data_IF_915756265784
#
_entry.id   IF_915756265784
#
_cell.length_a   1.000
_cell.length_b   1.000
_cell.length_c   1.000
_cell.angle_alpha   90.00
_cell.angle_beta   90.00
_cell.angle_gamma   90.00
#
_symmetry.space_group_name_H-M   'P 1'
#
loop_
_entity.id
_entity.type
_entity.pdbx_description
1 polymer ?
#
# COMPACT_ATOMS: atom_id res chain seq x y z
N UNK A 1 -1.68 -13.20 25.22
CA UNK A 1 -0.46 -13.12 24.54
C UNK A 1 -0.87 -13.32 23.06
N UNK A 2 -0.86 -12.26 22.47
CA UNK A 2 -1.16 -12.13 20.78
C UNK A 2 0.18 -12.64 20.48
N UNK A 3 0.00 -14.06 19.29
CA UNK A 3 0.95 -14.56 19.00
C UNK A 3 0.64 -13.61 17.83
N UNK A 4 1.31 -12.70 17.09
CA UNK A 4 1.74 -12.01 16.08
C UNK A 4 2.63 -12.48 15.14
N UNK A 5 1.64 -13.37 14.46
CA UNK A 5 2.52 -14.31 13.43
C UNK A 5 3.50 -13.07 12.60
N UNK A 6 4.81 -13.57 12.58
CA UNK A 6 5.72 -12.96 11.84
C UNK A 6 5.75 -12.81 10.12
N UNK A 7 4.71 -11.10 9.48
CA UNK A 7 4.74 -11.49 8.49
C UNK A 7 5.61 -11.35 7.70
N UNK A 8 6.69 -12.72 6.91
CA UNK A 8 7.23 -12.60 5.91
C UNK A 8 6.93 -11.15 4.82
N UNK A 9 7.88 -11.10 4.33
CA UNK A 9 7.97 -9.61 3.31
C UNK A 9 7.37 -10.02 2.20
N UNK A 10 5.80 -9.98 1.89
CA UNK A 10 5.44 -10.16 0.65
C UNK A 10 6.14 -9.39 -0.63
N UNK A 11 6.30 -9.81 -1.46
CA UNK A 11 7.03 -9.63 -3.20
C UNK A 11 6.32 -10.32 -3.50
N UNK A 12 5.59 -8.81 -4.42
CA UNK A 12 4.82 -9.81 -5.55
C UNK A 12 5.38 -9.86 -7.23
N UNK A 13 5.88 -10.58 -7.41
CA UNK A 13 6.26 -11.13 -8.97
C UNK A 13 5.10 -11.45 -9.63
N UNK A 14 5.75 -11.78 -10.84
CA UNK A 14 4.48 -11.98 -11.95
C UNK A 14 3.57 -12.35 -12.06
N UNK A 15 3.70 -13.52 -11.14
CA UNK A 15 2.75 -14.64 -10.72
C UNK A 15 1.20 -13.97 -10.10
N UNK A 16 1.53 -13.26 -9.27
CA UNK A 16 0.91 -12.60 -8.39
C UNK A 16 0.09 -11.36 -8.71
N UNK A 17 0.56 -10.73 -10.02
CA UNK A 17 0.01 -9.66 -10.90
C UNK A 17 -1.32 -10.18 -11.49
N UNK A 18 -2.55 -9.57 -11.20
CA UNK A 18 -3.30 -9.40 -12.36
C UNK A 18 -3.13 -9.09 -13.95
N UNK A 19 -3.74 -9.81 -14.91
CA UNK A 19 -3.57 -9.64 -16.13
C UNK A 19 -4.89 -8.34 -16.24
N UNK A 20 -4.56 -7.16 -16.66
CA UNK A 20 -5.70 -6.04 -16.95
C UNK A 20 -5.87 -5.97 -18.35
N UNK A 21 -6.83 -5.83 -19.03
CA UNK A 21 -7.63 -5.43 -20.46
C UNK A 21 -7.42 -4.09 -20.56
N UNK A 22 -7.26 -3.49 -19.61
CA UNK A 22 -7.08 -1.87 -19.33
C UNK A 22 -6.02 -1.24 -18.66
N UNK A 23 -5.31 0.12 -19.42
CA UNK A 23 -4.25 0.92 -18.55
C UNK A 23 -5.02 2.55 -18.76
N UNK A 24 -6.61 2.26 -19.25
CA UNK A 24 -7.20 3.74 -18.87
C UNK A 24 -7.29 4.02 -17.59
N UNK A 25 -7.08 5.52 -17.66
CA UNK A 25 -7.06 6.72 -16.51
C UNK A 25 -8.26 6.31 -16.13
N UNK A 26 -8.94 6.51 -14.60
CA UNK A 26 -10.03 5.96 -13.76
C UNK A 26 -9.97 5.01 -12.81
N UNK A 27 -10.99 4.27 -11.95
CA UNK A 27 -10.82 3.34 -11.00
C UNK A 27 -10.80 2.06 -11.39
N UNK A 28 -9.91 1.12 -10.93
CA UNK A 28 -10.29 -0.27 -11.00
C UNK A 28 -10.95 -0.41 -9.58
N UNK A 29 -11.77 -1.27 -9.70
CA UNK A 29 -13.17 -2.23 -8.84
C UNK A 29 -12.93 -3.17 -8.84
N UNK A 30 -12.31 -3.46 -7.60
CA UNK A 30 -12.49 -5.11 -7.01
C UNK A 30 -13.79 -5.73 -6.25
N UNK A 31 -14.75 -6.95 -6.82
CA UNK A 31 -15.68 -7.02 -6.28
C UNK A 31 -16.91 -7.68 -7.24
N UNK A 32 -17.88 -8.06 -6.79
CA UNK A 32 -19.41 -8.72 -7.51
C UNK A 32 -20.01 -7.33 -7.79
N UNK A 33 -19.93 -6.45 -8.57
CA UNK A 33 -20.46 -5.15 -8.66
C UNK A 33 -21.86 -5.45 -9.23
N UNK A 34 -21.96 -6.45 -9.56
CA UNK A 34 -23.77 -6.58 -10.45
C UNK A 34 -23.55 -5.47 -11.58
N UNK A 35 -24.39 -4.64 -11.92
CA UNK A 35 -24.84 -3.82 -12.88
C UNK A 35 -24.43 -2.61 -12.35
N UNK A 36 -23.48 -1.84 -12.45
CA UNK A 36 -22.96 -0.48 -12.60
C UNK A 36 -23.09 0.07 -13.66
N UNK A 37 -23.39 1.44 -13.81
CA UNK A 37 -23.66 1.96 -15.43
C UNK A 37 -22.42 2.75 -15.69
N UNK A 38 -21.79 2.11 -17.08
CA UNK A 38 -20.30 2.77 -17.37
C UNK A 38 -19.01 1.66 -16.55
N UNK A 39 -19.17 1.03 -16.09
CA UNK A 39 -18.78 -0.14 -15.44
C UNK A 39 -18.16 -1.20 -16.71
N UNK A 40 -17.02 -1.35 -16.84
CA UNK A 40 -16.44 -2.50 -18.03
C UNK A 40 -15.53 -3.39 -17.34
N UNK A 41 -15.76 -4.78 -17.57
CA UNK A 41 -15.10 -6.02 -16.95
C UNK A 41 -13.74 -5.90 -17.58
N UNK A 42 -12.76 -5.68 -16.71
CA UNK A 42 -10.83 -5.36 -16.98
C UNK A 42 -9.93 -6.75 -16.61
N UNK A 43 -10.79 -7.53 -15.81
CA UNK A 43 -9.81 -8.96 -15.21
C UNK A 43 -10.69 -9.61 -14.18
N UNK A 44 -9.54 -10.44 -13.61
CA UNK A 44 -9.57 -11.09 -12.38
C UNK A 44 -8.31 -10.89 -11.47
N UNK A 45 -8.32 -10.53 -10.49
CA UNK A 45 -7.53 -11.07 -9.01
C UNK A 45 -7.79 -12.10 -7.85
N UNK A 46 -6.74 -13.27 -8.54
CA UNK A 46 -7.40 -14.49 -8.02
C UNK A 46 -8.85 -14.97 -8.21
N UNK A 47 -9.94 -15.16 -7.74
CA UNK A 47 -11.13 -14.82 -7.50
C UNK A 47 -12.11 -13.64 -7.64
N UNK A 48 -11.61 -12.73 -7.37
CA UNK A 48 -11.81 -11.23 -7.63
C UNK A 48 -12.36 -10.74 -8.48
N UNK A 49 -13.69 -10.69 -9.04
CA UNK A 49 -13.79 -10.04 -10.69
C UNK A 49 -12.95 -8.34 -10.63
N UNK A 50 -12.80 -8.12 -11.53
CA UNK A 50 -12.15 -6.23 -11.57
C UNK A 50 -12.83 -5.91 -13.15
N UNK A 51 -13.19 -4.73 -12.46
CA UNK A 51 -13.91 -3.59 -13.03
C UNK A 51 -13.13 -2.34 -13.35
N UNK A 52 -13.34 -1.48 -14.28
CA UNK A 52 -13.23 -0.33 -14.79
C UNK A 52 -13.99 0.54 -14.79
N UNK A 53 -14.23 1.56 -13.83
CA UNK A 53 -15.17 2.81 -13.93
C UNK A 53 -14.68 4.07 -14.55
N UNK A 54 -14.91 4.60 -15.54
CA UNK A 54 -14.31 6.75 -15.74
C UNK A 54 -14.59 6.92 -14.47
N UNK A 55 -13.44 7.96 -14.48
CA UNK A 55 -13.38 8.99 -13.49
C UNK A 55 -12.71 10.54 -14.16
N UNK A 56 -13.46 11.65 -13.84
CA UNK A 56 -12.36 12.63 -14.32
C UNK A 56 -11.40 12.90 -13.50
N UNK A 57 -10.32 13.48 -13.76
CA UNK A 57 -8.90 13.53 -12.85
C UNK A 57 -8.85 13.87 -11.90
N UNK A 58 -9.85 15.38 -11.85
CA UNK A 58 -9.64 15.94 -10.70
C UNK A 58 -10.85 15.08 -9.62
N UNK A 59 -11.49 14.55 -9.78
CA UNK A 59 -12.59 13.44 -9.11
C UNK A 59 -12.46 12.17 -8.36
N UNK A 60 -11.01 11.75 -9.10
CA UNK A 60 -11.18 10.15 -8.72
C UNK A 60 -10.64 9.69 -7.72
N UNK A 61 -10.26 10.79 -6.69
CA UNK A 61 -9.72 10.15 -5.48
C UNK A 61 -11.71 10.11 -4.20
N UNK A 62 -12.29 10.50 -4.45
CA UNK A 62 -13.69 11.40 -4.20
C UNK A 62 -14.95 10.18 -4.71
N UNK A 63 -14.53 9.79 -6.26
CA UNK A 63 -15.26 8.73 -6.77
C UNK A 63 -14.51 7.58 -6.07
N UNK A 64 -13.49 6.94 -5.72
CA UNK A 64 -13.11 6.33 -5.08
C UNK A 64 -13.64 5.93 -3.40
N UNK A 65 -13.94 7.46 -2.73
CA UNK A 65 -14.46 7.72 -1.39
C UNK A 65 -15.78 7.02 -1.56
N UNK A 66 -16.51 7.42 -2.60
CA UNK A 66 -18.03 7.07 -2.58
C UNK A 66 -18.39 5.51 -2.61
N UNK A 67 -17.46 5.05 -3.31
CA UNK A 67 -17.40 2.91 -3.43
C UNK A 67 -17.33 2.66 -1.85
N UNK A 68 -16.81 3.43 -1.06
CA UNK A 68 -16.55 2.52 0.78
C UNK A 68 -17.78 2.29 1.09
N UNK A 69 -19.08 3.16 0.76
CA UNK A 69 -20.36 2.23 1.29
C UNK A 69 -20.88 1.33 0.70
N UNK A 70 -20.33 0.83 -0.82
CA UNK A 70 -21.26 -0.29 -1.28
C UNK A 70 -20.51 -1.54 -0.87
N UNK A 71 -21.49 -2.68 -0.20
CA UNK A 71 -21.14 -3.44 0.12
C UNK A 71 -20.33 -4.54 -0.82
N UNK A 72 -20.97 -4.54 -2.16
CA UNK A 72 -20.89 -5.42 -3.54
C UNK A 72 -18.56 -5.01 -3.72
N UNK A 73 -18.55 -3.64 -3.22
CA UNK A 73 -17.04 -3.45 -3.13
C UNK A 73 -16.06 -4.32 -2.30
N UNK A 74 -14.93 -4.46 -3.17
CA UNK A 74 -13.66 -4.83 -1.65
C UNK A 74 -12.70 -4.03 -1.90
N UNK A 75 -12.00 -3.84 -3.32
CA UNK A 75 -11.34 -3.16 -3.44
C UNK A 75 -11.05 -1.94 -4.64
N UNK A 76 -10.61 -0.58 -4.21
CA UNK A 76 -10.44 0.01 -5.33
C UNK A 76 -9.02 0.46 -5.60
N UNK A 77 -8.69 0.53 -6.87
CA UNK A 77 -7.59 0.95 -7.06
C UNK A 77 -7.60 2.30 -7.87
N UNK A 78 -7.16 3.74 -7.60
CA UNK A 78 -7.35 5.13 -8.19
C UNK A 78 -6.04 4.84 -9.53
N UNK A 79 -6.17 4.75 -11.29
CA UNK A 79 -5.46 4.87 -11.96
C UNK A 79 -5.13 5.79 -12.65
N UNK A 80 -4.08 6.83 -12.67
CA UNK A 80 -3.98 8.09 -13.27
C UNK A 80 -3.74 7.65 -14.89
N UNK A 81 -3.53 6.70 -15.72
CA UNK A 81 -3.25 6.01 -17.02
C UNK A 81 -2.12 5.47 -16.65
N UNK A 82 -1.15 5.85 -15.79
CA UNK A 82 0.11 5.13 -16.47
C UNK A 82 0.36 3.62 -15.96
N UNK A 83 0.01 2.58 -16.88
CA UNK A 83 0.28 1.43 -16.74
C UNK A 83 1.90 0.68 -15.73
N UNK A 84 2.71 1.68 -15.52
CA UNK A 84 4.01 1.10 -14.52
C UNK A 84 3.11 1.45 -13.27
N UNK A 85 3.38 0.00 -12.76
CA UNK A 85 2.58 -0.62 -11.23
C UNK A 85 1.07 -0.64 -11.55
N UNK A 86 0.08 -0.25 -12.06
CA UNK A 86 -1.29 -0.71 -11.49
C UNK A 86 -1.53 -2.35 -11.45
N UNK A 87 -1.41 -3.11 -12.28
CA UNK A 87 -1.62 -4.15 -11.85
C UNK A 87 -0.70 -4.61 -10.37
N UNK A 88 0.08 -3.75 -10.14
CA UNK A 88 0.60 -4.15 -8.67
C UNK A 88 -0.35 -3.35 -7.79
N UNK A 89 -0.27 -2.35 -7.97
CA UNK A 89 -1.49 -1.66 -7.14
C UNK A 89 -2.87 -2.19 -6.62
N UNK A 90 -3.18 -2.84 -7.60
CA UNK A 90 -4.44 -3.94 -7.64
C UNK A 90 -4.20 -5.13 -6.55
N UNK A 91 -3.27 -5.86 -7.32
CA UNK A 91 -2.91 -6.91 -6.03
C UNK A 91 -2.59 -6.90 -4.67
N UNK A 92 -1.64 -5.44 -4.61
CA UNK A 92 -1.69 -4.91 -3.36
C UNK A 92 -2.73 -4.83 -2.36
N UNK A 93 -4.05 -3.84 -3.19
CA UNK A 93 -5.18 -4.05 -3.23
C UNK A 93 -6.26 -5.05 -2.61
N UNK A 94 -5.67 -5.94 -2.84
CA UNK A 94 -6.50 -7.56 -2.55
C UNK A 94 -5.76 -8.06 -1.52
N UNK A 95 -4.44 -8.06 -1.34
CA UNK A 95 -3.69 -8.26 -0.08
C UNK A 95 -3.77 -7.55 1.21
N UNK A 96 -4.22 -5.85 0.82
CA UNK A 96 -4.46 -5.53 2.20
C UNK A 96 -5.91 -5.84 2.28
N UNK A 97 -6.94 -6.18 1.86
CA UNK A 97 -8.02 -6.78 2.04
C UNK A 97 -8.02 -7.74 2.51
N UNK A 98 -7.21 -8.64 2.27
CA UNK A 98 -7.13 -10.05 2.90
C UNK A 98 -6.29 -9.55 4.54
N UNK A 99 -5.44 -9.02 4.98
CA UNK A 99 -4.27 -8.91 5.99
C UNK A 99 -5.17 -8.17 6.90
N UNK A 100 -6.37 -7.38 6.62
CA UNK A 100 -6.92 -6.69 7.30
C UNK A 100 -8.45 -7.39 7.88
N UNK A 101 -8.60 -8.23 6.67
CA UNK A 101 -10.00 -9.02 7.65
C UNK A 101 -9.52 -9.43 8.56
N UNK A 102 -8.26 -10.14 8.68
CA UNK A 102 -7.35 -11.20 9.63
C UNK A 102 -7.40 -10.48 10.93
N UNK A 103 -7.30 -8.55 10.64
CA UNK A 103 -7.22 -8.33 11.98
C UNK A 103 -8.82 -7.27 11.85
N UNK A 104 -9.79 -8.51 12.08
CA UNK A 104 -11.05 -7.51 12.70
C UNK A 104 -11.25 -5.85 11.72
N UNK A 105 -10.60 -5.95 10.77
CA UNK A 105 -10.63 -4.57 10.06
C UNK A 105 -11.56 -4.98 8.68
N UNK A 106 -12.64 -4.38 8.71
CA UNK A 106 -13.70 -4.42 7.52
C UNK A 106 -13.55 -3.58 6.41
N UNK A 107 -13.39 -3.24 5.46
CA UNK A 107 -14.01 -2.26 4.26
C UNK A 107 -13.49 -2.70 3.44
N UNK A 108 -13.64 -1.00 1.99
CA UNK A 108 -13.03 -0.98 1.07
C UNK A 108 -11.91 -0.75 1.10
N UNK A 109 -10.86 -1.32 0.43
CA UNK A 109 -10.03 -0.57 0.63
C UNK A 109 -8.82 0.23 -0.77
N UNK A 110 -8.58 1.28 -0.55
CA UNK A 110 -8.63 2.41 -1.74
C UNK A 110 -7.27 2.38 -1.42
N UNK A 111 -6.23 1.94 -2.66
CA UNK A 111 -4.77 1.99 -3.39
C UNK A 111 -4.90 2.93 -4.49
N UNK A 112 -3.57 3.64 -4.87
CA UNK A 112 -2.86 4.16 -6.07
C UNK A 112 -1.51 3.66 -6.24
N UNK A 113 -1.56 4.07 -7.60
CA UNK A 113 0.18 4.12 -8.05
C UNK A 113 0.79 5.42 -7.77
N UNK A 114 0.30 6.29 -7.91
CA UNK A 114 0.78 7.49 -7.57
C UNK A 114 0.00 8.54 -6.50
N UNK A 115 0.55 9.34 -5.89
CA UNK A 115 0.46 10.17 -4.83
C UNK A 115 -1.15 10.53 -5.08
N UNK A 116 -2.61 9.73 -4.41
CA UNK A 116 -3.61 10.76 -4.69
C UNK A 116 -3.98 12.06 -4.19
N UNK A 117 -4.74 13.06 -4.51
CA UNK A 117 -5.45 14.17 -4.23
C UNK A 117 -5.86 13.54 -2.92
N UNK A 118 -6.07 14.20 -1.68
CA UNK A 118 -6.52 14.13 -0.22
C UNK A 118 -8.08 14.84 -0.07
N UNK A 119 -9.26 13.78 0.22
CA UNK A 119 -10.75 13.95 -0.14
C UNK A 119 -10.41 14.41 1.40
N UNK A 120 -11.55 14.83 1.30
CA UNK A 120 -11.83 15.43 3.42
C UNK A 120 -11.59 13.66 4.02
N UNK A 121 -11.32 14.37 5.47
CA UNK A 121 -11.19 13.14 6.59
C UNK A 121 -10.61 11.87 6.20
N UNK A 122 -10.26 11.72 5.06
CA UNK A 122 -9.24 10.63 4.40
C UNK A 122 -7.19 11.35 4.96
N UNK A 123 -6.78 10.30 5.58
CA UNK A 123 -5.19 9.71 5.15
C UNK A 123 -4.66 9.12 4.06
N UNK A 124 -3.57 9.77 3.49
CA UNK A 124 -2.47 8.70 2.41
C UNK A 124 -1.59 8.40 3.61
N UNK A 125 -1.61 6.99 3.19
CA UNK A 125 -0.50 5.92 3.66
C UNK A 125 0.24 5.87 2.39
N UNK A 126 2.12 5.53 2.46
CA UNK A 126 2.66 5.29 1.60
C UNK A 126 3.45 4.18 1.80
N UNK A 127 2.45 2.79 1.62
CA UNK A 127 3.41 1.22 1.52
C UNK A 127 4.62 0.92 0.86
N UNK A 128 5.31 0.40 1.86
CA UNK A 128 6.33 -0.05 1.07
C UNK A 128 6.27 -1.31 0.34
N UNK A 129 6.82 -1.32 -0.69
CA UNK A 129 5.98 -2.58 -1.74
C UNK A 129 7.31 -3.54 -2.60
N UNK A 130 7.48 -4.36 -2.06
CA UNK A 130 8.49 -5.29 -2.96
C UNK A 130 8.16 -5.91 -4.59
N UNK A 131 8.66 -5.61 -5.49
CA UNK A 131 8.28 -5.81 -7.03
C UNK A 131 9.46 -7.01 -7.16
N UNK A 132 9.51 -8.23 -7.61
CA UNK A 132 10.10 -8.99 -8.50
C UNK A 132 10.07 -8.15 -9.96
N UNK A 133 11.40 -7.94 -10.36
CA UNK A 133 11.17 -7.28 -11.54
C UNK A 133 12.20 -8.52 -12.34
N UNK A 134 13.22 -9.22 -12.01
CA UNK A 134 13.69 -10.47 -12.48
C UNK A 134 14.17 -11.21 -11.84
N UNK A 135 14.41 -12.31 -12.04
CA UNK A 135 14.89 -13.77 -11.26
C UNK A 135 15.88 -12.83 -10.28
N UNK A 136 16.14 -13.23 -8.59
CA UNK A 136 17.02 -12.50 -7.78
C UNK A 136 16.68 -11.28 -7.77
N UNK A 137 16.15 -10.17 -8.54
CA UNK A 137 15.85 -9.13 -8.42
C UNK A 137 14.63 -8.62 -8.09
N UNK A 138 14.71 -7.64 -6.55
CA UNK A 138 13.79 -6.45 -6.09
C UNK A 138 13.86 -5.47 -6.64
N UNK A 139 12.75 -4.66 -6.86
CA UNK A 139 12.50 -3.11 -6.60
C UNK A 139 11.38 -3.04 -5.54
N UNK A 140 11.81 -2.06 -4.61
CA UNK A 140 11.16 -1.62 -3.83
C UNK A 140 10.33 -0.09 -4.55
N UNK A 141 8.61 -0.26 -4.22
CA UNK A 141 7.89 1.28 -5.00
C UNK A 141 7.03 1.53 -3.44
N UNK A 142 6.36 2.57 -4.18
CA UNK A 142 5.42 3.64 -2.61
C UNK A 142 3.95 2.98 -3.77
N UNK A 143 3.04 2.20 -2.88
CA UNK A 143 1.80 1.96 -3.09
C UNK A 143 0.77 2.97 -1.95
N UNK A 144 0.36 3.61 -2.58
CA UNK A 144 -0.47 4.75 -1.91
C UNK A 144 -1.50 4.37 -1.32
N UNK A 145 -1.99 4.13 -0.04
CA UNK A 145 -3.47 3.92 0.04
C UNK A 145 -4.53 5.66 0.71
N UNK A 146 -5.58 5.51 0.53
CA UNK A 146 -6.01 6.53 1.05
C UNK A 146 -7.10 5.49 2.07
N UNK A 147 -7.15 6.22 3.82
CA UNK A 147 -7.64 5.41 4.41
C UNK A 147 -8.24 6.68 5.60
N UNK A 148 -9.72 6.10 6.39
CA UNK A 148 -10.10 7.07 7.46
C UNK A 148 -9.83 7.16 8.03
N UNK A 149 -9.33 8.49 9.18
CA UNK A 149 -8.98 8.65 10.38
C UNK A 149 -9.02 7.27 11.08
N UNK A 150 -9.90 7.26 11.61
CA UNK A 150 -10.16 6.33 12.38
C UNK A 150 -9.56 4.69 12.37
N UNK A 151 -10.05 3.95 10.81
CA UNK A 151 -9.26 2.91 10.87
C UNK A 151 -7.72 2.85 10.62
N UNK A 152 -7.41 4.20 10.29
CA UNK A 152 -5.91 4.64 10.33
C UNK A 152 -5.08 3.97 12.07
N UNK A 153 -5.81 4.89 13.24
CA UNK A 153 -5.41 4.72 14.15
C UNK A 153 -5.54 3.38 14.87
N UNK A 154 -6.89 2.95 14.36
CA UNK A 154 -6.91 1.16 14.71
C UNK A 154 -6.74 0.19 14.26
N UNK A 155 -5.60 0.24 13.30
CA UNK A 155 -5.06 -0.06 12.23
C UNK A 155 -3.73 0.10 12.97
N UNK A 156 -3.07 1.02 13.53
CA UNK A 156 -1.72 1.10 14.22
C UNK A 156 -2.08 1.02 15.43
N UNK A 157 -3.02 0.69 16.20
CA UNK A 157 -3.21 0.38 17.38
C UNK A 157 -2.74 1.84 19.05
N UNK A 158 -2.88 3.08 17.98
CA UNK A 158 -2.86 4.29 18.59
C UNK A 158 -2.82 5.29 17.94
N UNK A 159 -2.52 6.78 18.63
CA UNK A 159 -2.51 8.01 18.26
C UNK A 159 -1.58 7.77 16.32
N UNK A 160 -1.87 8.67 15.44
CA UNK A 160 -1.47 8.73 14.45
C UNK A 160 -0.04 9.32 15.05
N UNK A 161 1.44 9.44 14.30
CA UNK A 161 2.47 10.34 14.68
C UNK A 161 2.57 11.11 13.84
N UNK A 162 3.36 12.57 14.22
CA UNK A 162 3.41 13.92 13.28
C UNK A 162 5.14 13.51 13.06
N UNK A 163 5.22 12.74 11.87
CA UNK A 163 6.44 12.08 11.35
C UNK A 163 5.82 12.65 9.57
N UNK A 164 6.96 13.65 9.14
CA UNK A 164 7.26 13.85 7.68
C UNK A 164 7.23 12.89 6.54
N UNK A 165 6.55 11.47 6.40
CA UNK A 165 6.50 10.41 6.20
C UNK A 165 6.98 10.75 4.49
N UNK A 166 5.85 11.33 4.26
CA UNK A 166 5.87 11.42 2.36
C UNK A 166 7.18 11.98 1.94
N UNK A 167 7.59 12.77 2.30
CA UNK A 167 8.98 13.53 2.04
C UNK A 167 10.15 12.98 2.15
N UNK A 168 9.87 11.58 3.06
CA UNK A 168 10.90 10.55 3.19
C UNK A 168 11.35 9.55 2.34
N UNK A 169 10.30 9.21 1.65
CA UNK A 169 9.93 7.92 1.02
C UNK A 169 11.37 7.42 0.10
N UNK A 170 12.16 8.54 -0.39
CA UNK A 170 13.33 8.26 -0.96
C UNK A 170 14.25 7.31 -0.14
N UNK A 171 14.71 7.80 1.14
CA UNK A 171 15.27 7.72 2.25
C UNK A 171 14.74 6.02 2.51
N UNK A 172 13.49 5.60 3.49
CA UNK A 172 12.79 4.54 3.78
C UNK A 172 12.98 3.47 2.52
N UNK A 173 12.65 3.87 1.23
CA UNK A 173 13.06 2.99 0.02
C UNK A 173 14.48 2.22 0.34
N UNK A 174 15.72 3.39 0.08
CA UNK A 174 16.94 3.17 0.38
C UNK A 174 17.79 2.17 1.71
N UNK A 175 17.13 2.48 2.96
CA UNK A 175 16.63 1.90 4.03
C UNK A 175 16.28 0.32 4.04
N UNK A 176 15.26 0.14 3.53
CA UNK A 176 14.81 -1.01 3.06
C UNK A 176 15.30 -1.72 2.56
N UNK A 177 15.98 -1.45 1.18
CA UNK A 177 16.76 -1.96 0.76
C UNK A 177 18.24 -2.37 1.23
N UNK A 178 18.98 -1.35 1.89
CA UNK A 178 20.11 -1.94 2.91
C UNK A 178 20.15 -2.65 3.69
N UNK A 179 18.52 -2.57 3.86
CA UNK A 179 18.46 -3.44 5.26
C UNK A 179 18.34 -5.45 4.58
N UNK A 180 17.76 -5.31 3.75
CA UNK A 180 17.51 -6.69 2.52
C UNK A 180 18.82 -6.73 2.08
N UNK A 181 19.87 -6.33 1.74
CA UNK A 181 21.34 -6.33 1.59
C UNK A 181 22.19 -6.87 2.81
N UNK A 182 21.85 -6.50 4.35
CA UNK A 182 23.09 -6.79 5.17
C UNK A 182 23.93 -5.46 5.33
N UNK A 183 23.63 -4.32 4.38
CA UNK A 183 24.30 -2.93 4.40
C UNK A 183 23.50 -2.02 5.22
N UNK A 184 23.34 -2.18 6.04
CA UNK A 184 22.60 -1.17 7.35
C UNK A 184 23.71 -0.60 8.16
N UNK A 185 23.97 0.75 7.95
CA UNK A 185 25.03 1.65 8.54
C UNK A 185 25.39 1.11 9.79
N UNK A 186 26.82 1.36 10.77
CA UNK A 186 27.34 0.90 12.21
C UNK A 186 26.68 1.82 12.93
N UNK A 187 25.55 2.41 12.81
CA UNK A 187 25.03 3.41 13.53
C UNK A 187 24.03 2.71 15.17
N UNK A 188 24.30 3.28 16.40
CA UNK A 188 23.23 2.82 17.15
C UNK A 188 21.26 2.76 16.76
N UNK A 189 21.50 3.90 16.15
CA UNK A 189 20.00 3.97 15.25
C UNK A 189 19.57 2.59 14.44
N UNK A 190 20.81 2.74 12.99
CA UNK A 190 20.37 1.28 12.36
C UNK A 190 20.94 0.19 13.03
N UNK A 191 21.48 -0.07 14.44
CA UNK A 191 21.66 -1.21 15.50
C UNK A 191 20.28 -1.84 16.08
N UNK A 192 19.88 -0.86 16.40
CA UNK A 192 17.67 -0.55 17.06
C UNK A 192 17.25 -0.95 16.17
N UNK A 193 17.37 -0.61 14.70
CA UNK A 193 16.28 -0.80 13.73
C UNK A 193 16.06 -2.44 13.12
N UNK A 194 17.77 -2.71 13.33
CA UNK A 194 18.12 -4.70 13.29
C UNK A 194 17.66 -5.38 13.66
N UNK A 195 17.60 -4.62 15.17
CA UNK A 195 17.15 -5.99 16.28
C UNK A 195 15.51 -5.47 16.05
N UNK A 196 14.99 -4.73 15.91
CA UNK A 196 13.72 -4.47 15.80
C UNK A 196 12.96 -5.10 14.81
N UNK A 197 13.61 -5.30 13.56
CA UNK A 197 13.27 -6.01 12.20
C UNK A 197 13.62 -7.35 12.83
N UNK A 198 14.64 -7.87 12.90
CA UNK A 198 14.65 -9.12 13.25
C UNK A 198 14.59 -10.06 11.85
N UNK A 199 13.42 -10.95 11.66
CA UNK A 199 13.39 -11.43 11.06
C UNK A 199 11.84 -10.77 10.66
N UNK A 200 11.70 -9.59 10.47
CA UNK A 200 10.54 -8.66 9.96
C UNK A 200 10.96 -7.87 9.26
N UNK A 201 10.13 -6.98 7.91
CA UNK A 201 10.56 -6.16 7.02
C UNK A 201 10.02 -5.10 7.56
N UNK A 202 10.49 -4.00 7.07
CA UNK A 202 10.55 -2.67 7.14
C UNK A 202 9.06 -2.32 6.37
N UNK A 203 8.20 -2.06 6.79
CA UNK A 203 6.66 -1.51 6.77
C UNK A 203 6.54 -0.60 7.07
N UNK A 204 5.53 -0.04 6.80
CA UNK A 204 4.99 1.57 6.64
C UNK A 204 4.36 1.63 7.85
N UNK A 205 3.55 0.58 8.41
CA UNK A 205 3.50 0.49 9.60
C UNK A 205 4.16 0.64 10.64
N UNK A 206 5.65 -0.53 10.46
CA UNK A 206 6.60 -0.11 11.89
C UNK A 206 7.40 1.45 11.40
N UNK A 207 7.41 2.35 10.97
CA UNK A 207 7.98 3.52 10.80
C UNK A 207 6.99 4.13 11.23
N UNK A 208 5.36 4.30 11.36
CA UNK A 208 4.69 4.87 11.79
C UNK A 208 4.64 3.94 13.52
N UNK A 209 5.00 3.20 13.57
CA UNK A 209 4.99 2.69 15.36
C UNK A 209 6.46 3.15 16.12
N UNK A 210 7.42 3.71 15.35
CA UNK A 210 8.31 3.82 16.07
C UNK A 210 8.53 5.50 15.51
N UNK A 211 8.30 6.30 15.78
CA UNK A 211 8.00 7.84 14.96
C UNK A 211 9.72 8.41 15.60
N UNK A 212 10.47 8.47 16.94
CA UNK A 212 11.75 9.05 17.38
C UNK A 212 12.84 7.95 16.53
N UNK A 213 12.91 6.45 16.53
CA UNK A 213 13.76 5.86 15.71
C UNK A 213 13.61 6.44 14.20
N UNK A 214 12.78 6.63 13.55
CA UNK A 214 12.60 7.11 12.02
C UNK A 214 13.03 8.18 12.06
N UNK A 215 12.60 9.07 13.28
CA UNK A 215 13.10 10.72 13.40
C UNK A 215 14.79 10.68 12.90
N UNK A 216 15.60 9.55 13.92
CA UNK A 216 16.77 9.88 14.01
C UNK A 216 17.45 9.03 12.59
N UNK A 217 16.98 7.85 12.26
CA UNK A 217 16.99 7.40 10.81
C UNK A 217 17.23 7.99 9.63
N UNK A 218 16.54 8.97 9.82
CA UNK A 218 16.14 9.97 8.27
C UNK A 218 16.78 11.31 8.26
N UNK A 219 17.45 11.57 9.41
CA UNK A 219 18.67 12.55 9.78
C UNK A 219 20.07 12.19 9.45
N UNK A 220 20.37 10.97 9.96
CA UNK A 220 21.75 9.86 9.77
C UNK A 220 21.82 10.06 7.60
N UNK A 221 23.15 10.97 7.47
CA UNK A 221 22.65 10.27 6.12
C UNK A 221 23.32 8.54 6.09
N UNK A 222 22.02 8.04 5.01
CA UNK A 222 22.33 6.44 4.73
C UNK A 222 22.65 6.82 3.27
N UNK A 223 23.06 5.81 3.32
CA UNK A 223 24.47 5.56 1.80
C UNK A 223 23.59 5.10 0.98
#
# INVERSE_FOLDING_TARGET
MVTVTPLRERCFGPADLPTLRTIAAGLIVGGDLGYLPGATPVGIDGRMPLWWLPAAEHRRADAAVRLLTRPDVQTVTINDGRPNRLALAVAFSAHLAAVRSRRQLHGVWITATDRPRLPDGMLRLPHLVSMVTAPGQLQDVVVWELIRADDARRWLGGPLPHLPVEDRLPALLRLRAAHRQGRLPDTPAARRLSILLGRRYLSIRLVYQHPDLFTQLLTEELP
#
